data_IF_639141764763
#
_entry.id   IF_639141764763
#
_cell.length_a   1.000
_cell.length_b   1.000
_cell.length_c   1.000
_cell.angle_alpha   90.00
_cell.angle_beta   90.00
_cell.angle_gamma   90.00
#
_symmetry.space_group_name_H-M   'P 1'
#
loop_
_entity.id
_entity.type
_entity.pdbx_description
1 polymer ?
#
# COMPACT_ATOMS: atom_id res chain seq x y z
N UNK A 1 -45.33 -13.94 10.49
CA UNK A 1 -45.80 -12.78 11.29
C UNK A 1 -47.03 -12.57 11.18
N UNK A 2 -48.03 -12.47 12.02
CA UNK A 2 -49.06 -11.79 11.90
C UNK A 2 -49.27 -10.77 13.00
N UNK A 3 -49.70 -9.52 12.28
CA UNK A 3 -49.80 -8.06 13.26
C UNK A 3 -51.23 -8.06 13.07
N UNK A 4 -51.92 -7.60 13.81
CA UNK A 4 -53.36 -6.92 14.09
C UNK A 4 -52.88 -5.28 13.70
N UNK A 5 -53.71 -5.00 12.49
CA UNK A 5 -53.91 -3.29 11.91
C UNK A 5 -55.31 -2.77 12.64
N UNK A 6 -55.59 -1.55 12.72
CA UNK A 6 -56.24 -0.58 13.18
C UNK A 6 -57.62 -1.09 12.19
N UNK A 7 -58.37 -1.92 13.10
CA UNK A 7 -59.94 -2.49 12.72
C UNK A 7 -60.22 -4.12 12.61
N UNK A 8 -58.99 -4.70 13.00
CA UNK A 8 -58.98 -5.99 13.01
C UNK A 8 -58.92 -7.07 11.95
N UNK A 9 -58.62 -6.78 10.92
CA UNK A 9 -57.69 -6.76 9.66
C UNK A 9 -56.79 -7.65 9.73
N UNK A 10 -56.56 -8.86 9.49
CA UNK A 10 -54.98 -9.54 9.33
C UNK A 10 -54.73 -9.65 8.01
N UNK A 11 -53.50 -8.89 8.07
CA UNK A 11 -52.36 -8.51 7.03
C UNK A 11 -51.37 -9.67 7.16
N UNK A 12 -51.96 -10.76 6.26
CA UNK A 12 -51.09 -11.85 5.39
C UNK A 12 -49.86 -11.30 4.79
N UNK A 13 -48.64 -11.51 5.43
CA UNK A 13 -47.24 -10.77 4.82
C UNK A 13 -46.73 -12.31 3.24
N UNK A 14 -46.82 -11.56 2.59
CA UNK A 14 -46.43 -12.76 1.40
C UNK A 14 -45.13 -13.37 1.29
N UNK A 15 -45.58 -14.59 1.27
CA UNK A 15 -43.88 -15.29 1.32
C UNK A 15 -42.61 -15.04 0.39
N UNK A 16 -41.80 -14.60 2.04
CA UNK A 16 -40.53 -14.01 0.53
C UNK A 16 -40.21 -14.96 -0.16
N UNK A 17 -40.41 -14.88 -1.50
CA UNK A 17 -40.02 -15.60 -2.50
C UNK A 17 -37.94 -15.49 -2.76
N UNK A 18 -37.27 -16.14 -2.46
CA UNK A 18 -35.76 -16.36 -2.38
C UNK A 18 -35.59 -16.24 -3.75
N UNK A 19 -34.45 -15.47 -4.20
CA UNK A 19 -33.82 -15.27 -5.29
C UNK A 19 -33.21 -16.19 -5.67
N UNK A 20 -33.55 -17.49 -6.84
CA UNK A 20 -32.95 -18.22 -7.22
C UNK A 20 -31.83 -18.47 -6.93
N UNK A 21 -30.58 -19.57 -7.02
CA UNK A 21 -28.92 -19.00 -7.59
C UNK A 21 -29.30 -19.47 -9.09
N UNK A 22 -28.47 -18.59 -9.92
CA UNK A 22 -28.19 -18.81 -11.20
C UNK A 22 -26.66 -19.10 -11.65
N UNK A 23 -26.56 -19.76 -12.35
CA UNK A 23 -25.28 -19.94 -13.37
C UNK A 23 -24.88 -18.79 -13.76
N UNK A 24 -23.21 -18.01 -13.37
CA UNK A 24 -22.47 -17.18 -13.78
C UNK A 24 -22.84 -16.39 -15.63
N UNK A 25 -23.01 -18.00 -16.46
CA UNK A 25 -23.15 -18.34 -17.83
C UNK A 25 -24.70 -17.21 -17.51
N UNK A 26 -25.35 -18.18 -17.01
CA UNK A 26 -26.85 -17.27 -17.41
C UNK A 26 -27.08 -16.20 -17.01
N UNK A 27 -26.73 -15.54 -15.95
CA UNK A 27 -26.62 -14.23 -15.80
C UNK A 27 -25.81 -13.12 -16.59
N UNK A 28 -24.90 -13.76 -17.16
CA UNK A 28 -23.92 -13.28 -18.19
C UNK A 28 -25.22 -12.99 -19.42
N UNK A 29 -25.63 -14.18 -19.56
CA UNK A 29 -26.41 -13.98 -20.71
C UNK A 29 -28.05 -13.54 -20.94
N UNK A 30 -28.41 -12.98 -19.80
CA UNK A 30 -29.60 -12.49 -19.53
C UNK A 30 -29.46 -10.65 -19.30
N UNK A 31 -30.72 -9.89 -19.49
CA UNK A 31 -31.12 -8.90 -19.13
C UNK A 31 -29.75 -7.92 -18.38
N UNK A 32 -29.52 -6.85 -18.32
CA UNK A 32 -28.70 -5.86 -17.25
C UNK A 32 -30.36 -5.38 -16.15
N UNK A 33 -29.55 -4.63 -15.06
CA UNK A 33 -30.56 -3.95 -13.96
C UNK A 33 -31.29 -4.90 -13.25
N UNK A 34 -31.52 -6.23 -13.64
CA UNK A 34 -32.26 -7.24 -12.80
C UNK A 34 -31.66 -8.25 -11.61
N UNK A 35 -32.13 -8.22 -10.59
CA UNK A 35 -31.60 -8.76 -9.31
C UNK A 35 -31.28 -10.34 -10.28
N UNK A 36 -30.08 -10.88 -9.58
CA UNK A 36 -29.51 -12.30 -9.30
C UNK A 36 -28.99 -12.44 -8.31
N UNK A 37 -29.05 -13.80 -8.20
CA UNK A 37 -28.57 -14.19 -6.97
C UNK A 37 -27.17 -15.37 -7.71
N UNK A 38 -25.93 -15.38 -7.46
CA UNK A 38 -24.65 -16.71 -7.89
C UNK A 38 -24.51 -16.83 -6.36
N UNK A 39 -23.43 -17.96 -6.53
CA UNK A 39 -22.58 -18.77 -5.85
C UNK A 39 -21.67 -19.28 -6.49
N UNK A 40 -20.29 -18.70 -6.02
CA UNK A 40 -18.79 -19.17 -6.51
C UNK A 40 -17.66 -18.96 -5.77
N UNK A 41 -16.26 -18.54 -6.29
CA UNK A 41 -15.19 -18.73 -5.11
C UNK A 41 -14.85 -17.65 -5.82
N UNK A 42 -14.35 -16.58 -5.03
CA UNK A 42 -13.51 -15.38 -5.50
C UNK A 42 -11.69 -15.78 -6.20
N UNK A 43 -11.65 -15.31 -7.30
CA UNK A 43 -10.77 -15.98 -7.70
C UNK A 43 -9.31 -15.04 -8.12
N UNK A 44 -9.81 -13.39 -8.28
CA UNK A 44 -8.54 -12.00 -7.96
C UNK A 44 -10.05 -11.18 -7.06
N UNK A 45 -8.83 -10.24 -6.74
CA UNK A 45 -9.28 -8.95 -6.12
C UNK A 45 -8.94 -7.56 -6.60
N UNK A 46 -8.93 -6.37 -6.51
CA UNK A 46 -8.72 -5.04 -6.39
C UNK A 46 -9.36 -4.49 -5.43
N UNK A 47 -9.17 -3.15 -5.24
CA UNK A 47 -9.28 -1.87 -4.04
C UNK A 47 -10.94 -1.78 -4.25
N UNK A 48 -11.51 -1.96 -5.52
CA UNK A 48 -13.03 -1.70 -6.02
C UNK A 48 -13.74 -2.93 -5.97
N UNK A 49 -13.56 -4.03 -5.83
CA UNK A 49 -14.44 -5.06 -6.15
C UNK A 49 -13.01 -6.55 -6.45
N UNK A 50 -14.05 -7.63 -6.77
CA UNK A 50 -13.37 -8.94 -7.14
C UNK A 50 -14.08 -9.64 -8.32
N UNK A 51 -13.34 -10.68 -8.34
CA UNK A 51 -13.94 -11.44 -9.78
C UNK A 51 -14.21 -12.82 -8.87
N UNK A 52 -15.82 -13.08 -9.49
CA UNK A 52 -16.04 -14.53 -8.68
C UNK A 52 -16.70 -15.66 -10.01
N UNK A 53 -16.03 -16.84 -9.76
CA UNK A 53 -16.06 -17.78 -10.50
C UNK A 53 -16.47 -19.32 -10.20
N UNK A 54 -17.69 -19.66 -11.26
CA UNK A 54 -18.18 -20.65 -10.82
C UNK A 54 -17.51 -21.62 -12.59
N UNK A 55 -18.64 -22.81 -11.83
CA UNK A 55 -18.37 -23.99 -13.66
C UNK A 55 -18.38 -23.35 -14.58
N UNK A 56 -19.03 -22.67 -15.14
CA UNK A 56 -19.94 -22.17 -16.21
C UNK A 56 -19.45 -21.03 -16.21
N UNK A 57 -18.70 -19.92 -15.62
CA UNK A 57 -18.05 -18.69 -15.86
C UNK A 57 -17.30 -18.19 -14.90
N UNK A 58 -17.07 -16.61 -14.99
CA UNK A 58 -16.19 -15.99 -14.35
C UNK A 58 -17.34 -14.39 -14.73
N UNK A 59 -17.43 -13.39 -13.32
CA UNK A 59 -17.81 -12.22 -13.16
C UNK A 59 -17.41 -11.16 -12.65
N UNK A 60 -17.27 -10.17 -12.86
CA UNK A 60 -16.51 -9.21 -12.06
C UNK A 60 -18.12 -8.68 -10.96
N UNK A 61 -17.44 -8.32 -10.11
CA UNK A 61 -18.34 -7.66 -8.48
C UNK A 61 -18.24 -6.41 -8.06
N UNK A 62 -18.19 -5.38 -8.54
CA UNK A 62 -17.92 -3.98 -8.39
C UNK A 62 -18.13 -3.96 -6.79
N UNK A 63 -17.45 -3.88 -5.89
CA UNK A 63 -17.78 -3.15 -4.52
C UNK A 63 -16.50 -2.32 -3.64
N UNK A 64 -16.86 -1.21 -3.14
CA UNK A 64 -16.04 -0.19 -3.23
C UNK A 64 -15.61 -0.98 -1.62
N UNK A 65 -14.37 -0.77 -1.09
CA UNK A 65 -14.35 -0.95 0.78
C UNK A 65 -14.76 -2.20 1.34
N UNK A 66 -14.83 -3.04 0.59
CA UNK A 66 -14.74 -4.90 0.41
C UNK A 66 -13.20 -5.33 0.97
N UNK A 67 -13.82 -6.34 2.35
CA UNK A 67 -12.58 -7.30 2.84
C UNK A 67 -12.79 -8.50 2.61
N UNK A 68 -13.29 -8.91 1.12
CA UNK A 68 -13.53 -10.18 0.22
C UNK A 68 -11.98 -10.49 -0.03
N UNK A 69 -11.27 -11.84 -0.21
CA UNK A 69 -10.06 -12.12 -0.16
C UNK A 69 -10.12 -13.15 -1.31
N UNK A 70 -9.06 -13.66 -1.68
CA UNK A 70 -9.09 -15.10 -2.57
C UNK A 70 -9.13 -15.91 -2.10
N UNK A 71 -10.05 -16.51 -2.84
CA UNK A 71 -10.01 -18.06 -1.70
C UNK A 71 -11.55 -18.49 -1.26
N UNK A 72 -12.12 -16.84 -1.47
CA UNK A 72 -13.84 -17.07 -0.44
C UNK A 72 -14.94 -17.91 -1.45
N UNK A 73 -15.43 -18.20 -0.83
CA UNK A 73 -16.55 -19.34 -1.66
C UNK A 73 -17.99 -18.03 -1.17
N UNK A 74 -18.36 -17.60 -1.90
CA UNK A 74 -19.43 -16.76 -1.70
C UNK A 74 -20.59 -17.05 -2.66
N UNK A 75 -21.78 -16.24 -1.88
CA UNK A 75 -23.02 -15.82 -2.38
C UNK A 75 -23.19 -14.21 -2.82
N UNK A 76 -23.25 -13.97 -4.02
CA UNK A 76 -23.68 -12.33 -4.48
C UNK A 76 -24.99 -12.27 -4.63
N UNK A 77 -25.70 -11.43 -4.37
CA UNK A 77 -27.20 -10.87 -4.56
C UNK A 77 -27.58 -9.54 -5.27
N UNK A 78 -27.34 -9.16 -6.20
CA UNK A 78 -27.98 -7.89 -6.72
C UNK A 78 -28.00 -7.75 -8.18
N UNK A 79 -28.36 -6.32 -8.52
CA UNK A 79 -28.55 -6.07 -9.81
C UNK A 79 -27.30 -6.60 -10.34
N UNK A 80 -27.13 -6.16 -11.82
CA UNK A 80 -25.76 -6.35 -12.87
C UNK A 80 -26.07 -5.02 -13.52
N UNK A 81 -25.01 -4.40 -13.75
CA UNK A 81 -24.94 -3.73 -15.04
C UNK A 81 -23.55 -3.51 -15.99
N UNK A 82 -23.71 -2.91 -16.55
CA UNK A 82 -22.73 -3.08 -17.76
C UNK A 82 -21.74 -2.04 -17.77
N UNK A 83 -20.15 -2.68 -17.59
CA UNK A 83 -19.09 -1.19 -18.23
C UNK A 83 -17.68 -2.11 -18.38
N UNK A 84 -17.24 -1.21 -19.21
CA UNK A 84 -16.09 -1.92 -20.39
C UNK A 84 -16.48 -3.01 -21.28
N UNK A 85 -17.79 -3.09 -21.81
CA UNK A 85 -18.08 -3.59 -22.82
C UNK A 85 -18.47 -5.14 -21.99
N UNK A 86 -18.52 -5.30 -20.77
CA UNK A 86 -18.60 -6.22 -19.86
C UNK A 86 -19.69 -6.13 -18.88
N UNK A 87 -20.52 -7.18 -18.95
CA UNK A 87 -21.32 -7.19 -17.41
C UNK A 87 -20.79 -7.29 -16.54
N UNK A 88 -21.28 -6.99 -15.10
CA UNK A 88 -20.49 -7.03 -14.12
C UNK A 88 -21.90 -7.10 -12.57
N UNK A 89 -21.66 -7.37 -11.45
CA UNK A 89 -22.82 -6.86 -10.36
C UNK A 89 -21.92 -5.55 -10.06
N UNK A 90 -23.34 -4.58 -9.42
CA UNK A 90 -22.88 -3.52 -8.82
C UNK A 90 -22.68 -3.39 -7.68
N UNK A 91 -22.50 -2.07 -7.55
CA UNK A 91 -21.61 -1.53 -5.92
C UNK A 91 -22.94 -1.69 -4.64
N UNK A 92 -24.22 -1.93 -4.97
CA UNK A 92 -25.16 -2.57 -4.23
C UNK A 92 -25.75 -3.77 -3.56
N UNK A 93 -24.75 -4.57 -4.50
CA UNK A 93 -25.45 -6.09 -4.38
C UNK A 93 -24.72 -6.77 -3.17
N UNK A 94 -25.19 -7.97 -2.25
CA UNK A 94 -24.97 -8.09 -0.65
C UNK A 94 -24.37 -9.16 -1.01
N UNK A 95 -23.31 -9.55 -0.47
CA UNK A 95 -22.11 -10.34 -0.56
C UNK A 95 -22.00 -11.27 1.40
N UNK A 96 -22.45 -12.73 0.56
CA UNK A 96 -22.22 -13.21 2.01
C UNK A 96 -21.01 -14.44 1.70
N UNK A 97 -20.01 -14.62 2.54
CA UNK A 97 -18.84 -15.37 2.82
C UNK A 97 -19.18 -16.71 3.17
N UNK A 98 -18.89 -17.91 2.89
CA UNK A 98 -19.25 -19.02 3.28
C UNK A 98 -18.05 -19.93 3.72
N UNK A 99 -16.89 -19.27 3.23
CA UNK A 99 -15.94 -19.95 3.72
C UNK A 99 -14.46 -19.61 2.81
N UNK A 100 -13.53 -20.41 3.10
CA UNK A 100 -12.55 -20.16 2.36
C UNK A 100 -11.65 -21.12 1.69
N UNK A 101 -11.33 -21.79 0.48
CA UNK A 101 -10.77 -22.58 0.06
C UNK A 101 -9.41 -22.45 -1.07
N UNK A 102 -8.42 -22.70 -0.93
CA UNK A 102 -7.55 -22.66 -2.51
C UNK A 102 -7.91 -22.00 -3.39
N UNK A 103 -7.09 -21.62 -4.07
CA UNK A 103 -7.66 -21.31 -5.17
C UNK A 103 -6.02 -21.76 -6.32
N UNK A 104 -6.77 -22.62 -7.68
CA UNK A 104 -5.51 -23.24 -8.79
C UNK A 104 -5.91 -22.02 -9.59
N UNK A 105 -4.87 -21.12 -10.06
CA UNK A 105 -5.55 -20.12 -11.45
C UNK A 105 -5.04 -20.96 -12.29
N UNK A 106 -5.76 -20.64 -13.55
CA UNK A 106 -5.09 -21.23 -15.35
C UNK A 106 -3.94 -20.79 -15.10
N UNK A 107 -3.19 -21.92 -16.43
CA UNK A 107 -2.02 -21.05 -16.71
C UNK A 107 -2.37 -19.95 -18.05
N UNK A 108 -1.69 -18.84 -17.79
CA UNK A 108 -2.26 -16.97 -18.70
C UNK A 108 -1.49 -17.58 -19.39
N UNK A 109 -2.50 -16.68 -20.73
CA UNK A 109 -1.95 -16.39 -22.20
C UNK A 109 -1.11 -15.45 -21.98
N UNK A 110 -0.09 -15.92 -22.72
CA UNK A 110 0.56 -14.49 -23.39
C UNK A 110 0.15 -13.38 -24.09
N UNK A 111 0.02 -12.40 -23.98
CA UNK A 111 -0.93 -11.12 -25.31
C UNK A 111 0.42 -10.43 -25.73
N UNK A 112 0.58 -9.66 -26.89
CA UNK A 112 0.95 -8.65 -27.59
C UNK A 112 -0.11 -7.48 -28.22
N UNK A 113 0.46 -6.85 -28.97
CA UNK A 113 -0.09 -5.73 -29.47
C UNK A 113 -1.48 -6.22 -29.79
N UNK A 114 -1.66 -7.11 -31.35
CA UNK A 114 -2.31 -7.52 -31.77
C UNK A 114 -3.25 -8.37 -31.23
N UNK A 115 -3.46 -9.25 -29.79
CA UNK A 115 -3.97 -9.72 -29.12
C UNK A 115 -4.90 -8.40 -28.05
N UNK A 116 -4.49 -7.57 -27.93
CA UNK A 116 -5.15 -6.21 -27.01
C UNK A 116 -6.13 -5.86 -28.59
N UNK A 117 -5.64 -5.35 -29.39
CA UNK A 117 -6.52 -5.16 -30.20
C UNK A 117 -7.86 -5.75 -30.58
N UNK A 118 -7.48 -6.93 -30.85
CA UNK A 118 -8.49 -7.63 -30.87
C UNK A 118 -9.23 -7.95 -29.77
N UNK A 119 -8.73 -7.71 -28.57
CA UNK A 119 -9.54 -8.07 -26.87
C UNK A 119 -10.26 -6.71 -26.84
N UNK A 120 -10.06 -5.58 -27.15
CA UNK A 120 -10.92 -4.03 -27.08
C UNK A 120 -12.03 -3.94 -28.02
N UNK A 121 -12.15 -5.18 -29.24
CA UNK A 121 -13.07 -4.88 -29.86
C UNK A 121 -14.68 -6.11 -29.49
N UNK A 122 -14.47 -6.71 -28.81
CA UNK A 122 -15.17 -7.72 -28.08
C UNK A 122 -13.86 -8.01 -26.34
N UNK A 123 -14.13 -7.46 -25.44
CA UNK A 123 -13.88 -7.76 -24.18
C UNK A 123 -14.31 -9.34 -23.33
N UNK A 124 -13.68 -10.42 -22.94
CA UNK A 124 -13.95 -11.08 -22.06
C UNK A 124 -13.20 -11.38 -21.47
N UNK A 125 -13.43 -12.06 -19.61
CA UNK A 125 -12.52 -12.55 -18.64
C UNK A 125 -11.76 -13.09 -19.44
N UNK A 126 -10.27 -13.02 -19.22
CA UNK A 126 -9.41 -13.93 -19.71
C UNK A 126 -8.36 -13.77 -18.69
N UNK A 127 -7.60 -14.92 -17.92
CA UNK A 127 -6.35 -14.51 -17.53
C UNK A 127 -5.26 -14.76 -18.28
N UNK A 128 -4.71 -13.32 -18.05
CA UNK A 128 -3.33 -13.54 -19.14
C UNK A 128 -1.92 -12.72 -18.59
N UNK A 129 -1.08 -12.98 -19.09
CA UNK A 129 0.33 -12.45 -18.88
C UNK A 129 0.59 -10.98 -19.80
N UNK A 130 1.47 -10.42 -19.89
CA UNK A 130 1.82 -9.38 -20.61
C UNK A 130 3.17 -8.47 -20.09
N UNK A 131 3.64 -7.52 -21.35
CA UNK A 131 4.74 -7.01 -20.69
C UNK A 131 4.85 -5.33 -21.35
N UNK A 132 4.78 -4.56 -20.90
CA UNK A 132 5.20 -3.19 -20.93
C UNK A 132 5.64 -2.45 -19.94
N UNK A 133 5.88 -1.04 -20.55
CA UNK A 133 6.01 0.25 -19.91
C UNK A 133 4.82 0.52 -18.75
N UNK A 134 5.04 1.02 -17.51
CA UNK A 134 4.37 1.93 -16.82
C UNK A 134 4.14 2.86 -16.74
N UNK A 135 2.95 3.61 -17.01
CA UNK A 135 3.27 4.92 -16.70
C UNK A 135 1.91 5.45 -15.68
N UNK A 136 2.23 6.16 -14.68
CA UNK A 136 1.30 6.19 -13.88
C UNK A 136 1.11 7.99 -14.06
N UNK A 137 -0.47 8.35 -13.85
CA UNK A 137 -1.02 9.50 -14.45
C UNK A 137 -1.90 10.00 -13.28
N UNK A 138 -1.76 10.81 -12.95
CA UNK A 138 -2.84 11.23 -12.14
C UNK A 138 -4.48 12.34 -12.79
N UNK A 139 -5.03 11.98 -12.76
CA UNK A 139 -6.54 13.06 -13.68
C UNK A 139 -6.78 14.27 -12.65
N UNK A 140 -7.66 14.98 -13.46
CA UNK A 140 -7.91 16.44 -12.76
C UNK A 140 -8.57 16.23 -11.39
N UNK A 141 -9.22 15.12 -10.95
CA UNK A 141 -9.74 15.19 -9.71
C UNK A 141 -8.81 14.04 -8.87
N UNK A 142 -7.77 13.89 -8.87
CA UNK A 142 -6.44 13.38 -8.45
C UNK A 142 -6.40 11.86 -8.15
N UNK A 143 -7.16 11.05 -9.29
CA UNK A 143 -7.23 9.49 -8.94
C UNK A 143 -5.85 9.36 -9.79
N UNK A 144 -5.04 8.32 -9.53
CA UNK A 144 -3.88 7.54 -10.36
C UNK A 144 -4.98 6.38 -11.08
N UNK A 145 -3.66 7.01 -12.28
CA UNK A 145 -4.12 5.68 -13.50
C UNK A 145 -2.92 5.04 -13.52
N UNK A 146 -2.78 3.78 -13.77
CA UNK A 146 -1.80 3.07 -14.20
C UNK A 146 -1.53 2.12 -15.39
N UNK A 147 -1.52 2.91 -16.21
CA UNK A 147 -1.47 2.22 -17.76
C UNK A 147 -0.15 1.99 -17.93
N UNK A 148 -0.36 1.12 -19.13
CA UNK A 148 1.08 -0.30 -19.12
C UNK A 148 1.22 0.33 -20.73
N UNK A 149 2.02 0.66 -21.62
CA UNK A 149 2.09 0.97 -22.95
C UNK A 149 2.80 -0.65 -23.33
N UNK A 150 1.88 -0.63 -24.56
CA UNK A 150 2.07 -2.39 -25.25
C UNK A 150 3.23 -2.05 -26.58
N UNK A 151 4.15 -2.50 -26.53
CA UNK A 151 5.03 -2.18 -27.73
C UNK A 151 4.22 -2.69 -28.97
N UNK A 152 4.54 -2.07 -30.39
CA UNK A 152 3.75 -2.43 -31.05
C UNK A 152 3.13 -2.21 -31.71
N UNK A 153 1.77 -0.82 -30.95
CA UNK A 153 0.29 -0.38 -30.53
C UNK A 153 0.57 1.14 -30.08
N UNK A 154 -0.17 1.55 -30.50
CA UNK A 154 -0.28 2.76 -30.34
C UNK A 154 -1.57 3.45 -29.88
N UNK A 155 -2.99 2.98 -30.37
CA UNK A 155 -3.84 2.63 -29.87
C UNK A 155 -4.46 2.28 -29.43
N UNK A 156 -3.99 1.28 -28.58
CA UNK A 156 -4.27 0.46 -27.40
C UNK A 156 -3.41 0.27 -26.22
N UNK A 157 -3.34 0.57 -25.17
CA UNK A 157 -2.53 0.28 -24.25
C UNK A 157 -3.73 -1.20 -23.11
N UNK A 158 -2.44 -1.47 -21.75
CA UNK A 158 -3.26 -1.82 -20.84
C UNK A 158 -3.21 -0.83 -19.95
N UNK A 159 -4.11 -1.43 -18.68
CA UNK A 159 -4.47 -0.78 -17.85
C UNK A 159 -4.43 -1.57 -16.22
N UNK A 160 -3.14 -0.99 -15.37
CA UNK A 160 -3.85 -2.22 -14.25
C UNK A 160 -4.80 -1.03 -13.16
N UNK A 161 -6.12 -1.58 -13.43
CA UNK A 161 -6.98 -1.35 -12.75
C UNK A 161 -7.14 -1.41 -11.07
N UNK A 162 -7.42 -0.09 -10.21
CA UNK A 162 -7.63 -0.46 -8.80
C UNK A 162 -6.79 -1.22 -7.84
N UNK A 163 -5.48 -1.25 -8.58
CA UNK A 163 -4.30 -2.44 -7.73
C UNK A 163 -4.37 -2.50 -6.51
N UNK A 164 -3.96 -3.77 -5.98
CA UNK A 164 -3.93 -3.96 -4.11
C UNK A 164 -3.03 -2.96 -3.90
N UNK A 165 -2.61 -2.19 -2.61
CA UNK A 165 -1.99 -2.35 -2.11
C UNK A 165 -0.46 -2.34 -2.01
N UNK A 166 -0.68 -3.75 -1.75
CA UNK A 166 0.25 -4.76 -1.72
C UNK A 166 1.71 -4.45 -2.78
N UNK A 167 0.93 -4.29 -4.50
CA UNK A 167 1.92 -4.20 -5.24
C UNK A 167 2.81 -2.61 -5.22
N UNK A 168 2.33 -2.00 -4.40
CA UNK A 168 2.79 -0.65 -4.54
C UNK A 168 3.46 0.26 -5.63
N UNK A 169 2.50 -0.05 -6.78
CA UNK A 169 2.85 0.11 -8.25
C UNK A 169 3.41 1.28 -8.46
N UNK A 170 2.93 2.42 -8.00
CA UNK A 170 3.83 3.59 -8.23
C UNK A 170 5.38 3.49 -8.46
N UNK A 171 5.90 2.36 -7.44
CA UNK A 171 7.49 2.00 -7.63
C UNK A 171 7.85 1.82 -9.17
N UNK A 172 7.38 1.36 -9.76
CA UNK A 172 7.51 1.38 -11.02
C UNK A 172 7.19 2.05 -12.98
N UNK A 173 6.75 3.18 -11.95
CA UNK A 173 6.35 4.51 -12.76
C UNK A 173 7.92 4.24 -13.43
N UNK A 174 7.29 4.63 -15.10
CA UNK A 174 8.21 4.38 -16.33
C UNK A 174 9.21 3.09 -16.49
N UNK A 175 9.07 1.74 -15.41
CA UNK A 175 10.00 1.05 -15.57
C UNK A 175 8.72 -0.01 -16.70
N UNK A 176 9.70 -0.77 -17.17
CA UNK A 176 9.42 -2.05 -18.12
C UNK A 176 8.94 -2.73 -16.78
N UNK A 177 7.19 -3.54 -17.12
CA UNK A 177 7.24 -4.63 -15.98
C UNK A 177 6.19 -6.02 -16.51
N UNK A 178 6.06 -7.10 -15.90
CA UNK A 178 4.94 -8.16 -16.48
C UNK A 178 4.00 -7.96 -15.46
N UNK A 179 2.84 -8.12 -15.88
CA UNK A 179 2.08 -8.25 -15.53
C UNK A 179 0.92 -9.47 -15.39
N UNK A 180 0.53 -10.23 -14.64
CA UNK A 180 -0.21 -10.97 -14.94
C UNK A 180 -1.98 -10.88 -13.84
N UNK A 181 -2.93 -11.32 -14.87
CA UNK A 181 -3.87 -10.85 -14.13
C UNK A 181 -5.40 -11.32 -14.93
N UNK A 182 -6.53 -10.89 -14.86
CA UNK A 182 -7.19 -10.93 -15.14
C UNK A 182 -7.90 -9.65 -16.35
N UNK A 183 -8.36 -9.79 -17.35
CA UNK A 183 -8.90 -8.95 -18.15
C UNK A 183 -10.37 -8.97 -17.86
N UNK A 184 -10.82 -7.13 -17.50
CA UNK A 184 -12.01 -7.06 -16.60
C UNK A 184 -12.75 -5.89 -17.59
N UNK A 185 -12.67 -5.96 -18.83
CA UNK A 185 -13.18 -5.04 -19.58
C UNK A 185 -12.31 -4.18 -20.36
N UNK A 186 -12.55 -2.84 -20.90
CA UNK A 186 -11.92 -1.75 -22.11
C UNK A 186 -12.64 -0.83 -21.98
N UNK A 187 -11.63 0.39 -21.93
CA UNK A 187 -12.48 1.95 -21.87
C UNK A 187 -11.49 2.93 -22.29
N UNK A 188 -12.13 3.86 -22.62
CA UNK A 188 -11.41 4.83 -23.23
C UNK A 188 -11.93 5.09 -24.97
N UNK A 189 -11.58 6.34 -25.49
CA UNK A 189 -12.30 6.89 -26.58
C UNK A 189 -11.01 6.66 -27.46
N UNK A 190 -10.28 7.44 -27.18
CA UNK A 190 -8.86 7.71 -28.38
C UNK A 190 -7.71 6.97 -28.52
N UNK A 191 -7.89 6.44 -26.64
CA UNK A 191 -7.19 5.34 -26.94
C UNK A 191 -7.53 4.11 -25.86
N UNK A 192 -7.45 2.91 -26.45
CA UNK A 192 -8.45 2.23 -26.11
C UNK A 192 -7.43 1.40 -24.81
N UNK A 193 -7.93 1.40 -23.22
CA UNK A 193 -7.54 0.86 -22.47
C UNK A 193 -7.64 -0.75 -22.39
N UNK A 194 -6.86 -1.93 -21.93
CA UNK A 194 -7.39 -2.90 -21.90
C UNK A 194 -7.37 -3.22 -19.82
N UNK A 195 -8.42 -3.41 -19.09
CA UNK A 195 -8.40 -3.00 -18.03
C UNK A 195 -8.06 -4.37 -17.30
N UNK A 196 -7.13 -4.44 -16.26
CA UNK A 196 -6.38 -5.62 -15.71
C UNK A 196 -6.87 -5.92 -14.62
N UNK A 197 -6.79 -6.70 -13.53
CA UNK A 197 -7.38 -6.76 -12.17
C UNK A 197 -6.24 -7.46 -11.93
N UNK A 198 -4.80 -7.45 -11.62
CA UNK A 198 -3.62 -8.11 -11.60
C UNK A 198 -3.38 -8.83 -10.32
N UNK A 199 -2.83 -10.16 -10.41
CA UNK A 199 -2.74 -11.19 -9.52
C UNK A 199 -1.22 -10.99 -9.09
N UNK A 200 -0.79 -10.93 -10.43
CA UNK A 200 1.02 -10.67 -10.19
C UNK A 200 1.83 -9.48 -10.82
N UNK A 201 2.32 -9.09 -9.74
CA UNK A 201 3.01 -7.76 -11.27
C UNK A 201 4.49 -8.01 -10.68
N UNK A 202 5.10 -7.47 -10.74
CA UNK A 202 6.90 -7.62 -11.37
C UNK A 202 7.49 -6.89 -11.97
N UNK A 203 8.68 -6.02 -12.15
CA UNK A 203 9.78 -6.03 -13.27
C UNK A 203 10.47 -6.83 -13.81
N UNK A 204 10.23 -6.39 -15.64
CA UNK A 204 10.83 -7.78 -16.64
C UNK A 204 11.97 -7.64 -16.51
N UNK A 205 12.80 -7.01 -16.10
CA UNK A 205 14.47 -7.66 -15.73
C UNK A 205 14.50 -7.78 -14.37
N UNK A 206 14.44 -9.08 -13.69
CA UNK A 206 15.02 -9.04 -12.44
C UNK A 206 15.79 -8.68 -11.93
N UNK A 207 15.66 -7.94 -10.63
CA UNK A 207 16.65 -7.27 -10.35
C UNK A 207 17.69 -8.13 -9.74
N UNK A 208 18.69 -7.92 -9.94
CA UNK A 208 19.97 -9.02 -9.30
C UNK A 208 20.31 -7.86 -7.72
N UNK A 209 20.68 -9.08 -7.28
CA UNK A 209 20.82 -8.88 -5.93
C UNK A 209 22.31 -8.17 -6.14
N UNK A 210 22.18 -6.67 -5.38
CA UNK A 210 23.91 -6.24 -5.39
C UNK A 210 25.18 -7.11 -5.03
N UNK A 211 26.07 -6.83 -5.44
CA UNK A 211 27.18 -7.80 -4.52
C UNK A 211 27.54 -6.84 -3.21
N UNK A 212 27.44 -7.16 -1.82
CA UNK A 212 27.76 -6.81 -0.71
C UNK A 212 28.87 -5.63 -0.40
N UNK A 213 29.85 -6.36 -1.26
CA UNK A 213 30.96 -6.24 -1.35
C UNK A 213 31.40 -4.93 -2.38
N UNK A 214 30.62 -4.60 -2.79
CA UNK A 214 29.92 -3.05 -4.17
C UNK A 214 29.57 -2.30 -3.37
N UNK A 215 28.73 -2.41 -2.44
CA UNK A 215 27.66 -1.67 -2.50
C UNK A 215 28.32 -0.48 -1.36
N UNK A 216 27.20 0.72 -1.28
CA UNK A 216 27.44 1.65 -0.19
C UNK A 216 27.42 1.25 0.93
N UNK A 217 28.28 1.94 2.01
CA UNK A 217 27.59 2.20 3.47
C UNK A 217 26.28 3.26 3.44
N UNK A 218 25.42 3.37 4.21
CA UNK A 218 24.17 4.88 4.52
C UNK A 218 25.19 6.00 4.75
N UNK A 219 26.31 5.83 5.42
CA UNK A 219 27.02 7.19 5.46
C UNK A 219 27.72 7.60 3.81
N UNK A 220 27.97 6.99 3.03
CA UNK A 220 28.68 6.94 1.97
C UNK A 220 27.66 7.01 0.75
N UNK A 221 26.91 6.56 1.39
CA UNK A 221 25.39 6.83 0.48
C UNK A 221 24.84 8.20 0.48
N UNK A 222 24.54 8.82 2.12
CA UNK A 222 24.11 10.43 2.12
C UNK A 222 25.03 11.31 1.61
N UNK A 223 26.48 10.87 1.69
CA UNK A 223 27.33 12.25 1.22
C UNK A 223 26.91 12.04 -0.40
N UNK A 224 27.05 10.71 -1.52
CA UNK A 224 26.33 10.57 -2.74
C UNK A 224 25.11 11.50 -2.83
N UNK A 225 24.15 11.39 -2.33
CA UNK A 225 23.27 12.23 -2.37
C UNK A 225 23.10 13.76 -2.06
N UNK A 226 24.08 14.59 -1.49
CA UNK A 226 24.58 15.67 -1.74
C UNK A 226 24.60 16.18 -2.98
N UNK A 227 23.73 17.21 -3.16
CA UNK A 227 23.53 18.24 -3.79
C UNK A 227 22.70 17.46 -5.09
N UNK A 228 22.11 16.35 -4.84
CA UNK A 228 21.18 15.85 -6.19
C UNK A 228 19.82 16.49 -5.46
N UNK A 229 19.00 16.50 -6.19
CA UNK A 229 17.35 17.10 -6.56
C UNK A 229 16.23 16.24 -5.97
N UNK A 230 15.39 16.56 -5.90
CA UNK A 230 14.49 15.61 -5.36
C UNK A 230 13.60 15.11 -6.60
N UNK A 231 13.27 13.74 -6.79
CA UNK A 231 12.74 13.31 -8.05
C UNK A 231 14.24 12.36 -9.09
N UNK A 232 15.77 12.46 -8.42
CA UNK A 232 16.45 11.93 -9.20
C UNK A 232 16.63 10.33 -9.07
N UNK A 233 16.88 9.95 -10.16
CA UNK A 233 16.55 8.34 -10.13
C UNK A 233 17.60 8.12 -9.81
N UNK A 234 18.38 7.17 -9.50
CA UNK A 234 19.60 6.64 -8.80
C UNK A 234 20.14 5.56 -9.54
N UNK A 235 19.76 5.14 -10.54
CA UNK A 235 20.53 4.33 -11.67
C UNK A 235 21.80 3.85 -11.81
N UNK A 236 22.49 5.24 -11.41
CA UNK A 236 24.21 5.48 -11.73
C UNK A 236 24.68 4.57 -10.30
N UNK A 237 23.92 4.12 -9.00
CA UNK A 237 24.44 3.80 -7.99
C UNK A 237 23.86 2.58 -7.80
N UNK A 238 24.72 1.69 -7.72
CA UNK A 238 24.03 0.26 -7.52
C UNK A 238 23.55 -0.57 -6.01
N UNK A 239 23.76 0.28 -5.66
CA UNK A 239 22.87 -0.22 -4.08
C UNK A 239 23.95 0.40 -2.97
N UNK A 240 23.12 0.19 -1.27
CA UNK A 240 23.76 0.45 0.00
C UNK A 240 23.31 -0.76 0.72
N UNK A 241 24.17 -0.64 1.64
CA UNK A 241 23.97 -2.24 2.98
C UNK A 241 23.76 -1.11 4.67
N UNK A 242 22.52 -1.63 5.57
CA UNK A 242 22.76 -1.37 6.46
C UNK A 242 21.99 -2.60 7.44
N UNK A 243 20.83 -1.46 8.25
CA UNK A 243 20.32 -2.57 9.55
C UNK A 243 19.07 -2.22 9.86
N UNK A 244 18.13 -2.62 9.55
CA UNK A 244 16.83 -1.57 9.94
C UNK A 244 16.91 -1.18 11.56
N UNK A 245 16.83 0.18 11.67
CA UNK A 245 16.52 0.62 13.06
C UNK A 245 15.11 1.25 13.97
N UNK A 246 14.26 1.20 12.42
CA UNK A 246 12.82 0.97 12.78
C UNK A 246 11.95 0.78 11.72
N UNK A 247 10.63 0.16 11.91
CA UNK A 247 9.63 0.13 11.22
C UNK A 247 8.72 0.48 11.37
N UNK A 248 7.60 0.08 10.70
CA UNK A 248 6.19 0.67 10.40
C UNK A 248 5.05 -0.44 11.18
N UNK A 249 5.85 -1.52 11.41
CA UNK A 249 5.04 -2.70 12.62
C UNK A 249 4.16 -1.87 13.34
N UNK A 250 3.61 -0.92 14.36
CA UNK A 250 2.87 -0.28 15.12
C UNK A 250 2.22 1.12 14.39
N UNK A 251 2.26 1.21 12.86
CA UNK A 251 1.72 1.48 11.98
C UNK A 251 2.13 3.37 12.29
N UNK A 252 3.35 3.94 12.75
CA UNK A 252 3.65 5.18 12.86
C UNK A 252 5.04 5.77 11.86
N UNK A 253 5.26 4.71 11.20
CA UNK A 253 6.15 5.41 10.29
C UNK A 253 5.99 5.34 8.51
N UNK A 254 4.74 4.96 8.53
CA UNK A 254 3.93 5.62 7.62
C UNK A 254 4.56 4.81 6.11
N UNK A 255 4.44 3.49 6.28
CA UNK A 255 5.15 2.73 5.29
C UNK A 255 6.69 2.90 4.97
N UNK A 256 7.40 3.32 6.45
CA UNK A 256 8.74 3.76 5.95
C UNK A 256 9.55 2.53 6.91
N UNK A 257 10.71 2.49 6.53
CA UNK A 257 11.83 2.01 7.48
C UNK A 257 12.68 2.98 7.27
N UNK A 258 13.49 2.85 8.68
CA UNK A 258 14.71 3.51 8.99
C UNK A 258 16.03 2.88 9.06
N UNK A 259 17.01 3.00 7.72
CA UNK A 259 18.24 1.93 7.93
C UNK A 259 19.37 2.67 8.35
N UNK A 260 20.34 2.24 9.14
CA UNK A 260 21.12 2.85 9.44
C UNK A 260 22.83 1.73 9.48
N UNK A 261 23.69 2.45 9.28
CA UNK A 261 24.83 1.53 9.55
C UNK A 261 25.37 0.99 10.73
N UNK A 262 24.68 1.44 11.45
CA UNK A 262 24.88 0.82 13.53
C UNK A 262 25.98 1.63 13.67
N UNK A 263 26.14 2.24 13.67
CA UNK A 263 27.88 2.96 14.20
C UNK A 263 27.27 3.94 15.30
N UNK A 264 25.97 4.38 15.06
CA UNK A 264 25.89 5.93 16.14
C UNK A 264 26.00 7.48 15.73
N UNK A 265 27.13 7.19 14.36
CA UNK A 265 27.42 8.66 14.12
C UNK A 265 26.02 9.52 13.24
N UNK A 266 26.42 10.51 13.24
CA UNK A 266 25.56 11.39 12.47
C UNK A 266 25.49 11.47 10.95
N UNK A 267 24.26 11.45 10.61
CA UNK A 267 24.49 11.20 8.83
C UNK A 267 24.56 9.48 8.83
N UNK A 268 24.42 8.84 9.49
CA UNK A 268 24.57 7.58 8.93
C UNK A 268 23.21 6.84 9.42
N UNK A 269 21.63 7.33 9.29
CA UNK A 269 20.38 6.74 8.85
C UNK A 269 20.04 7.58 7.33
N UNK A 270 19.04 6.69 6.82
CA UNK A 270 18.26 6.97 5.97
C UNK A 270 17.00 6.63 5.60
N UNK A 271 16.15 7.32 5.50
CA UNK A 271 14.09 6.73 5.50
C UNK A 271 14.49 5.91 3.91
N UNK A 272 13.57 4.70 4.02
CA UNK A 272 13.22 3.98 2.74
C UNK A 272 11.80 3.54 2.77
N UNK A 273 11.33 3.68 1.64
CA UNK A 273 9.68 3.94 1.51
C UNK A 273 9.89 2.20 0.27
N UNK A 274 9.50 1.27 0.12
CA UNK A 274 9.33 0.29 -0.75
C UNK A 274 8.66 -0.38 -1.07
N UNK A 275 7.63 -0.65 0.80
CA UNK A 275 6.32 -1.31 0.68
C UNK A 275 7.05 -2.50 1.31
N UNK A 276 8.54 -2.95 1.95
CA UNK A 276 8.86 -3.62 3.30
C UNK A 276 8.76 -3.60 4.25
N UNK A 277 7.67 -2.57 4.95
CA UNK A 277 7.59 -1.63 6.14
C UNK A 277 7.52 -2.55 7.33
N UNK A 278 7.55 -3.62 6.79
CA UNK A 278 7.38 -4.77 8.48
C UNK A 278 8.99 -5.67 9.01
N UNK A 279 10.13 -5.22 7.62
CA UNK A 279 11.00 -6.36 8.37
C UNK A 279 11.49 -5.95 9.88
N UNK A 280 11.61 -6.96 10.53
CA UNK A 280 12.14 -7.21 12.00
C UNK A 280 13.69 -5.80 12.23
N UNK A 281 13.51 -5.19 13.64
CA UNK A 281 14.49 -4.23 13.75
C UNK A 281 15.75 -5.03 14.48
N UNK A 282 17.18 -4.67 13.32
CA UNK A 282 18.48 -5.00 14.00
C UNK A 282 18.43 -5.79 12.13
N UNK A 283 17.82 -6.09 11.32
CA UNK A 283 18.06 -6.74 10.37
C UNK A 283 18.74 -6.38 9.69
N UNK A 284 19.76 -7.79 8.93
CA UNK A 284 20.77 -6.84 7.74
C UNK A 284 20.01 -6.69 6.26
N UNK A 285 20.11 -5.48 5.71
CA UNK A 285 19.56 -5.46 4.38
C UNK A 285 20.52 -5.07 3.17
N UNK A 286 20.35 -5.53 2.14
CA UNK A 286 21.00 -4.62 1.05
C UNK A 286 19.50 -4.02 0.51
N UNK A 287 20.44 -3.02 -0.27
CA UNK A 287 19.01 -2.03 -0.68
C UNK A 287 19.47 -2.02 -2.48
N UNK A 288 19.34 -2.35 -3.45
CA UNK A 288 19.57 -2.33 -4.35
C UNK A 288 18.46 -0.96 -5.42
N UNK A 289 19.61 0.24 -5.57
CA UNK A 289 19.07 1.26 -6.57
C UNK A 289 18.84 1.68 -7.91
N UNK A 290 18.56 0.34 -8.62
CA UNK A 290 18.65 0.74 -10.01
C UNK A 290 17.50 1.73 -10.48
N UNK A 291 16.13 1.43 -9.83
CA UNK A 291 14.44 1.65 -9.96
C UNK A 291 14.65 2.48 -8.93
N UNK A 292 15.37 3.10 -8.08
CA UNK A 292 14.82 3.47 -6.75
C UNK A 292 14.98 5.59 -7.31
N UNK A 293 14.11 6.29 -6.61
CA UNK A 293 13.94 7.47 -6.74
C UNK A 293 14.62 8.36 -5.36
N UNK A 294 15.52 9.47 -5.63
CA UNK A 294 15.28 10.59 -4.06
C UNK A 294 14.17 11.02 -4.08
N UNK A 295 13.50 11.26 -2.88
CA UNK A 295 12.71 12.16 -2.98
C UNK A 295 13.24 13.09 -1.68
N UNK A 296 12.96 14.18 -1.43
CA UNK A 296 13.73 15.02 -0.29
C UNK A 296 12.39 16.17 -0.16
N UNK A 297 11.65 16.12 0.84
CA UNK A 297 10.94 16.79 1.26
C UNK A 297 11.20 17.60 2.90
N UNK A 298 11.49 18.62 2.55
CA UNK A 298 12.13 19.63 3.90
C UNK A 298 13.38 19.35 4.27
N UNK A 299 13.98 19.17 3.71
CA UNK A 299 15.40 18.40 3.84
C UNK A 299 15.32 16.90 4.05
N UNK A 300 14.22 16.51 4.55
CA UNK A 300 14.61 15.02 4.79
C UNK A 300 14.53 14.21 3.19
N UNK A 301 15.59 13.20 3.78
CA UNK A 301 15.97 12.57 1.94
C UNK A 301 15.14 10.86 2.88
N UNK A 302 14.76 10.67 1.60
CA UNK A 302 13.67 9.31 1.28
C UNK A 302 14.18 8.66 0.01
N UNK A 303 14.39 6.83 0.29
CA UNK A 303 14.79 6.42 -1.15
C UNK A 303 13.28 6.02 -1.34
N UNK A 304 12.58 5.92 -2.65
CA UNK A 304 11.40 5.09 -2.75
C UNK A 304 11.63 4.33 -4.28
N UNK A 305 10.77 3.45 -4.26
CA UNK A 305 11.04 2.43 -5.40
C UNK A 305 12.38 1.76 -5.37
N UNK A 306 13.18 1.78 -4.37
CA UNK A 306 14.16 0.52 -4.06
C UNK A 306 13.74 -0.85 -3.94
N UNK A 307 14.73 -1.93 -4.17
CA UNK A 307 14.51 -3.58 -3.77
C UNK A 307 15.19 -3.52 -2.86
N UNK A 308 14.97 -4.46 -1.59
CA UNK A 308 15.00 -4.88 -0.42
C UNK A 308 15.06 -6.16 -0.36
N UNK A 309 16.74 -6.64 -0.28
CA UNK A 309 17.52 -7.86 0.05
C UNK A 309 17.58 -8.03 1.40
N UNK A 310 16.50 -8.89 2.11
CA UNK A 310 16.91 -9.19 3.78
C UNK A 310 17.82 -10.63 3.66
N UNK A 311 19.03 -10.00 4.52
CA UNK A 311 19.76 -11.19 5.50
C UNK A 311 18.96 -11.53 6.43
N UNK A 312 19.78 -13.20 6.60
CA UNK A 312 19.51 -13.74 8.03
C UNK A 312 20.28 -13.08 9.02
N UNK A 313 21.53 -12.03 8.79
CA UNK A 313 22.06 -11.44 9.91
C UNK A 313 21.17 -11.00 10.55
N UNK A 314 21.13 -10.13 12.11
CA UNK A 314 20.96 -9.89 12.70
C UNK A 314 21.92 -9.25 13.89
N UNK A 315 21.70 -8.02 14.02
CA UNK A 315 22.49 -7.17 15.43
C UNK A 315 21.74 -6.39 16.36
N UNK A 316 21.97 -5.97 17.44
CA UNK A 316 21.36 -4.80 18.64
C UNK A 316 22.02 -3.98 17.75
N UNK A 317 20.99 -3.08 17.35
CA UNK A 317 21.02 -1.65 16.86
C UNK A 317 21.45 -0.59 18.05
N UNK A 318 22.92 0.09 17.76
CA UNK A 318 22.80 0.99 18.43
C UNK A 318 22.44 2.20 18.19
N UNK A 319 21.86 2.58 19.01
CA UNK A 319 20.73 3.61 19.51
C UNK A 319 21.73 5.12 20.00
N UNK A 320 21.88 6.21 18.36
CA UNK A 320 22.51 7.28 19.30
C UNK A 320 21.90 7.87 20.52
N UNK A 321 22.35 8.20 21.52
CA UNK A 321 21.59 9.30 22.49
C UNK A 321 22.35 10.82 22.12
N UNK A 322 21.08 11.50 21.71
CA UNK A 322 21.07 12.75 21.60
C UNK A 322 20.16 14.15 23.07
N UNK A 323 20.44 14.93 22.64
CA UNK A 323 20.17 16.59 23.09
C UNK A 323 19.31 16.79 22.35
N UNK A 324 18.34 17.78 22.67
CA UNK A 324 17.12 18.41 21.81
C UNK A 324 18.03 19.35 20.73
N UNK A 325 18.95 19.80 21.18
CA UNK A 325 19.64 20.78 20.28
C UNK A 325 20.70 19.84 18.92
N UNK A 326 20.39 18.60 19.14
CA UNK A 326 21.01 18.50 17.71
C UNK A 326 20.28 17.33 17.36
N UNK A 327 18.71 17.73 16.79
CA UNK A 327 18.03 16.93 15.98
C UNK A 327 18.00 16.42 14.92
N UNK A 328 18.61 17.75 14.29
CA UNK A 328 18.64 18.65 13.05
C UNK A 328 20.04 17.37 12.32
N UNK A 329 21.37 17.05 12.74
CA UNK A 329 22.09 16.48 12.68
C UNK A 329 21.86 14.96 12.46
N UNK A 330 20.81 14.12 12.82
CA UNK A 330 20.10 12.87 12.95
C UNK A 330 18.61 12.39 11.76
N UNK A 331 18.26 13.35 11.03
CA UNK A 331 17.63 13.28 10.31
C UNK A 331 17.14 11.76 9.46
N UNK A 332 16.47 11.57 9.37
CA UNK A 332 16.10 9.79 9.30
C UNK A 332 16.68 9.04 9.87
N UNK A 333 17.10 9.19 10.82
CA UNK A 333 17.27 8.19 11.79
C UNK A 333 16.97 8.28 13.26
N UNK A 334 16.92 6.56 13.52
CA UNK A 334 16.41 6.57 14.65
C UNK A 334 17.40 6.56 15.77
N UNK A 335 16.98 7.38 17.13
CA UNK A 335 17.58 7.91 18.47
C UNK A 335 16.72 7.68 19.23
N UNK A 336 17.95 8.34 20.16
CA UNK A 336 17.27 8.44 22.26
C UNK A 336 17.30 9.69 22.09
N UNK A 337 16.47 11.09 22.56
CA UNK A 337 16.65 12.18 22.70
C UNK A 337 16.14 12.13 24.33
N UNK A 338 17.56 12.51 25.14
CA UNK A 338 17.68 12.38 26.50
C UNK A 338 16.88 13.52 27.18
N UNK A 339 16.46 12.99 28.54
CA UNK A 339 15.90 14.34 29.68
C UNK A 339 14.61 15.24 29.11
N UNK A 340 13.86 14.92 28.18
CA UNK A 340 12.76 15.83 27.49
C UNK A 340 11.44 15.58 28.56
N UNK A 341 10.98 16.29 29.36
CA UNK A 341 9.75 16.87 29.73
C UNK A 341 8.42 17.21 29.31
N UNK A 342 7.66 16.02 29.64
CA UNK A 342 6.06 16.20 29.01
C UNK A 342 5.67 17.17 29.61
N UNK A 343 4.31 17.54 28.38
CA UNK A 343 3.68 19.19 29.17
C UNK A 343 2.47 18.66 29.84
N UNK A 344 2.18 19.42 30.76
CA UNK A 344 1.11 19.35 32.13
C UNK A 344 0.03 19.47 31.32
N UNK A 345 -0.68 19.40 29.94
CA UNK A 345 -1.62 19.71 29.43
C UNK A 345 -1.88 18.50 28.15
N UNK A 346 -0.69 17.31 28.52
CA UNK A 346 -0.97 15.96 27.87
C UNK A 346 -1.94 15.13 28.25
N UNK A 347 -2.67 14.71 27.48
CA UNK A 347 -3.61 13.46 27.88
C UNK A 347 -3.12 12.05 27.31
N UNK A 348 -3.11 12.07 26.06
CA UNK A 348 -2.72 10.67 25.21
C UNK A 348 -1.85 11.12 24.30
N UNK A 349 -1.47 10.16 23.30
CA UNK A 349 -0.13 10.00 22.39
C UNK A 349 -0.77 10.62 21.23
N UNK A 350 -1.76 10.47 20.49
CA UNK A 350 -2.18 10.53 19.78
C UNK A 350 -3.83 11.31 19.84
N UNK A 351 -3.73 12.51 19.61
CA UNK A 351 -4.92 13.52 20.08
C UNK A 351 -5.59 14.17 18.67
N UNK A 352 -6.92 13.33 18.09
CA UNK A 352 -6.71 14.35 16.69
C UNK A 352 -7.13 15.95 16.84
N UNK A 353 -7.40 16.60 17.53
CA UNK A 353 -7.29 18.00 17.54
C UNK A 353 -6.12 18.82 17.64
N UNK A 354 -5.50 17.85 18.12
CA UNK A 354 -3.42 18.37 18.40
C UNK A 354 -3.28 18.25 17.30
N UNK A 355 -3.32 17.13 16.36
CA UNK A 355 -2.97 16.07 14.97
C UNK A 355 -2.02 15.65 15.26
N UNK A 356 -2.22 15.31 16.41
CA UNK A 356 -1.04 13.45 16.88
C UNK A 356 0.15 14.43 17.62
N UNK A 357 0.87 15.98 17.42
CA UNK A 357 1.83 16.61 18.32
C UNK A 357 1.58 17.01 19.29
N UNK A 358 2.68 16.14 19.93
CA UNK A 358 2.88 16.37 21.87
C UNK A 358 3.87 17.23 21.62
N UNK A 359 4.74 18.18 22.25
CA UNK A 359 5.14 19.00 22.55
C UNK A 359 6.18 19.25 23.81
N UNK A 360 7.55 18.28 24.23
CA UNK A 360 7.99 18.35 25.25
C UNK A 360 8.84 19.30 25.39
N UNK A 361 9.77 19.82 26.57
CA UNK A 361 10.93 20.76 26.66
C UNK A 361 11.98 19.63 26.66
N UNK A 362 12.73 20.41 25.89
CA UNK A 362 14.66 19.53 25.87
C UNK A 362 15.10 20.22 26.79
N UNK A 363 16.29 19.32 27.63
CA UNK A 363 17.07 20.16 28.48
C UNK A 363 18.10 21.27 27.96
N UNK A 364 18.24 21.48 27.30
CA UNK A 364 19.06 22.28 26.10
C UNK A 364 18.31 24.09 25.93
N UNK A 365 16.62 23.59 26.45
CA UNK A 365 15.65 24.70 26.43
C UNK A 365 15.29 24.50 24.70
N UNK A 366 15.29 23.58 23.59
CA UNK A 366 14.52 23.42 22.46
C UNK A 366 12.83 22.43 22.75
N UNK A 367 12.29 23.28 22.21
CA UNK A 367 10.93 22.35 21.93
C UNK A 367 11.30 21.16 21.34
N UNK A 368 11.05 20.02 21.86
CA UNK A 368 10.91 18.83 21.11
C UNK A 368 9.36 18.05 20.54
N UNK A 369 9.47 18.24 19.31
CA UNK A 369 7.78 17.62 18.88
C UNK A 369 7.87 16.27 18.52
N UNK A 370 7.13 15.56 19.23
CA UNK A 370 6.43 14.06 19.40
C UNK A 370 5.61 13.96 18.51
N UNK A 371 5.78 13.15 17.48
CA UNK A 371 4.58 13.16 16.69
C UNK A 371 3.58 11.27 16.62
N UNK A 372 2.98 11.58 16.52
CA UNK A 372 1.94 10.33 15.91
C UNK A 372 1.36 10.14 14.93
N UNK A 373 0.69 9.29 13.99
CA UNK A 373 0.04 9.37 13.40
C UNK A 373 -1.32 8.70 13.82
N UNK A 374 -2.33 8.80 13.69
CA UNK A 374 -3.80 7.95 13.90
C UNK A 374 -3.70 6.42 13.79
N UNK A 375 -3.18 5.89 13.24
CA UNK A 375 -2.65 4.74 13.18
C UNK A 375 -1.66 4.06 13.54
N UNK A 376 -0.74 4.41 15.04
CA UNK A 376 -0.81 4.26 16.03
C UNK A 376 -1.02 3.54 16.96
N UNK A 377 -0.67 1.99 17.00
CA UNK A 377 -1.63 1.08 17.72
C UNK A 377 -1.50 1.50 19.41
N UNK A 378 -0.21 2.55 19.59
CA UNK A 378 -0.21 2.73 21.06
C UNK A 378 -0.63 4.75 21.26
N UNK A 379 -1.33 5.06 19.94
CA UNK A 379 -1.58 6.19 20.38
C UNK A 379 -2.81 6.44 21.53
N UNK A 380 -3.27 5.31 22.22
CA UNK A 380 -4.44 5.89 22.98
C UNK A 380 -4.22 5.92 24.26
N UNK A 381 -2.70 5.84 24.16
CA UNK A 381 -2.05 5.42 25.59
C UNK A 381 -2.09 6.81 26.79
N UNK A 382 -2.63 6.92 27.67
CA UNK A 382 -2.51 8.00 28.63
C UNK A 382 -0.77 8.96 28.30
N UNK A 383 -0.64 9.89 28.48
CA UNK A 383 0.95 10.37 28.80
C UNK A 383 0.85 10.92 30.60
N UNK A 384 2.07 11.04 30.94
CA UNK A 384 2.44 10.81 32.52
C UNK A 384 2.68 12.92 31.95
N UNK A 385 2.23 13.60 33.11
CA UNK A 385 2.23 15.02 32.79
C UNK A 385 3.47 15.22 33.86
N UNK A 386 4.65 16.81 33.45
CA UNK A 386 5.45 16.74 34.14
C UNK A 386 6.68 16.01 34.45
N UNK A 387 6.54 15.07 33.78
CA UNK A 387 7.60 14.04 33.70
C UNK A 387 8.65 13.67 32.75
N UNK A 388 10.40 13.61 33.81
CA UNK A 388 11.20 14.15 32.59
C UNK A 388 11.56 12.61 32.54
N UNK A 389 12.30 12.35 31.05
CA UNK A 389 13.06 10.84 31.02
C UNK A 389 13.03 11.12 29.43
N UNK A 390 13.62 9.53 28.58
CA UNK A 390 13.97 9.77 27.11
C UNK A 390 12.84 9.41 26.27
N UNK A 391 12.83 9.93 25.28
CA UNK A 391 12.13 9.68 23.99
C UNK A 391 13.33 8.77 22.90
N UNK A 392 12.40 7.54 22.17
CA UNK A 392 12.94 7.17 21.19
C UNK A 392 12.56 7.26 20.19
N UNK A 393 12.85 7.42 18.87
CA UNK A 393 12.19 7.41 17.63
C UNK A 393 13.02 8.11 16.57
N UNK A 394 12.22 7.86 15.35
CA UNK A 394 13.48 7.95 14.08
C UNK A 394 12.61 10.36 13.62
N UNK A 395 14.01 10.40 13.30
CA UNK A 395 14.01 12.12 13.23
C UNK A 395 13.61 12.29 11.85
N UNK A 396 12.34 13.10 12.02
CA UNK A 396 11.79 13.45 10.81
C UNK A 396 11.68 14.63 10.88
N UNK A 397 11.05 15.78 9.41
CA UNK A 397 10.54 16.85 9.46
C UNK A 397 9.53 17.36 8.79
N UNK A 398 8.61 17.85 9.40
CA UNK A 398 7.59 18.07 8.68
C UNK A 398 7.25 19.59 8.41
N UNK A 399 7.09 20.28 7.59
CA UNK A 399 7.81 21.83 7.80
C UNK A 399 9.24 22.27 7.53
N UNK A 400 8.94 23.14 8.67
CA UNK A 400 9.92 23.92 9.27
C UNK A 400 10.44 23.30 10.73
N UNK A 401 9.35 22.23 11.48
CA UNK A 401 9.41 21.44 12.36
C UNK A 401 10.54 20.28 12.41
N UNK A 402 11.36 20.27 13.35
CA UNK A 402 11.69 18.56 13.75
C UNK A 402 10.74 17.95 14.25
N UNK A 403 10.62 16.86 14.18
CA UNK A 403 9.82 15.68 14.56
C UNK A 403 10.41 14.64 14.73
N UNK A 404 10.35 13.89 16.12
CA UNK A 404 10.05 12.64 17.10
C UNK A 404 9.55 11.69 16.77
N UNK A 405 9.81 10.88 16.01
CA UNK A 405 8.85 9.68 15.96
C UNK A 405 8.59 8.32 16.36
N UNK A 406 8.23 8.17 17.54
CA UNK A 406 8.46 7.09 18.16
C UNK A 406 7.96 5.91 17.38
N UNK A 407 8.32 4.69 17.06
CA UNK A 407 8.21 4.21 16.34
C UNK A 407 7.38 2.46 16.95
N UNK A 408 6.95 2.38 18.59
CA UNK A 408 6.33 1.51 19.26
C UNK A 408 6.29 2.19 20.87
N UNK A 409 5.13 1.28 21.94
CA UNK A 409 5.34 1.65 23.10
C UNK A 409 6.50 1.84 24.04
N UNK A 410 7.60 1.37 23.35
CA UNK A 410 8.32 1.07 24.37
C UNK A 410 9.97 2.66 24.16
N UNK A 411 9.33 2.97 22.96
CA UNK A 411 9.97 4.08 22.39
C UNK A 411 9.36 5.39 23.51
N UNK A 412 8.54 5.22 24.22
CA UNK A 412 7.50 6.12 25.16
C UNK A 412 7.26 5.94 26.57
N UNK A 413 8.46 4.28 27.07
CA UNK A 413 7.55 3.97 28.18
C UNK A 413 7.89 4.50 29.20
N UNK A 414 8.80 5.72 29.13
CA UNK A 414 9.27 6.71 30.12
C UNK A 414 8.05 7.74 30.56
N UNK A 415 6.81 7.77 29.73
CA UNK A 415 6.26 9.06 29.75
C UNK A 415 4.46 8.14 29.77
N UNK A 416 4.58 7.22 29.53
CA UNK A 416 3.54 6.23 29.51
C UNK A 416 2.84 5.35 30.91
N UNK A 417 1.19 5.27 31.04
CA UNK A 417 1.09 5.02 32.11
C UNK A 417 0.89 3.16 31.99
#
# INVERSE_FOLDING_TARGET
LLTEGKGGQLVEFGKVVETPISTIADVISKPVDELYKIKGQIVATHTKGFLVKDNTGIILVFKKNHENKIGDNVTVKGPTTEFGGMKQFDGSSEIVVLGNSAVSQPKPQEMKAADFEAYVQNPTIKYVTYRGTLKSVQDEIYQWHYNVEIAGTDKVQAAVSYPNTEFYISKYDKAEIIVTGYLVGATGSEISYANTMATILKPAVEEVEPDENTVLTVEALNERLDGMSSGTVLKDLVGFKGYVAANNEHGNLKGALSIVDNTGKVHSGIIVKDGSDKIAVGTKVIIGLNTAKLTISNKLRTITGATIYVKSEKVDIKVPEINDDQLNDYMGQYVKVKNVTSPEDATVWYDADKKGNTIFKGVKGTDVTVYLTKTADFGTLSIKKNVSGDIKGVIERYKEKLEVVPTCKEDVASFTE
#
